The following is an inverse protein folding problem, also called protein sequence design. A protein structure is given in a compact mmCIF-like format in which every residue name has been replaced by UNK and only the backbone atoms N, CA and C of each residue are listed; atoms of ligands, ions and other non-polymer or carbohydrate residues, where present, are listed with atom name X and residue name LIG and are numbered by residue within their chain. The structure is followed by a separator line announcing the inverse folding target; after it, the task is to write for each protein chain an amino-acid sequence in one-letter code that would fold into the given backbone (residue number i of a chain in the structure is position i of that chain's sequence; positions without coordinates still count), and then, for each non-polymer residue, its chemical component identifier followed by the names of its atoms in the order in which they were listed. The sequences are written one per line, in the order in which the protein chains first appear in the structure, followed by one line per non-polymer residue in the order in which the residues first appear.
data_IF_298764855352
#
_entry.id   IF_298764855352
#
_cell.length_a   1.000
_cell.length_b   1.000
_cell.length_c   1.000
_cell.angle_alpha   90.00
_cell.angle_beta   90.00
_cell.angle_gamma   90.00
#
_symmetry.space_group_name_H-M   'P 1'
#
loop_
_entity.id
_entity.type
_entity.pdbx_description
1 polymer ?
#
# COMPACT_ATOMS: atom_id res chain seq x y z
N UNK A 1 -5.25 -12.42 63.76
CA UNK A 1 -5.90 -13.66 64.02
C UNK A 1 -5.81 -13.58 62.35
N UNK A 2 -5.07 -14.75 61.61
CA UNK A 2 -4.84 -15.97 61.27
C UNK A 2 -3.94 -16.25 60.32
N UNK A 3 -2.57 -16.26 60.25
CA UNK A 3 -1.85 -17.35 60.11
C UNK A 3 -2.60 -18.83 59.62
N UNK A 4 -1.72 -19.51 58.69
CA UNK A 4 -0.68 -19.95 57.96
C UNK A 4 -0.86 -21.05 57.43
N UNK A 5 0.05 -20.63 55.86
CA UNK A 5 1.36 -21.44 55.42
C UNK A 5 1.34 -22.39 54.35
N UNK A 6 2.36 -22.12 53.42
CA UNK A 6 3.19 -23.02 52.47
C UNK A 6 2.25 -24.22 51.48
N UNK A 7 3.00 -24.34 50.33
CA UNK A 7 4.40 -25.38 50.31
C UNK A 7 4.78 -25.48 48.66
N UNK A 8 5.81 -25.57 48.46
CA UNK A 8 6.34 -25.52 47.01
C UNK A 8 6.40 -26.97 45.92
N UNK A 9 6.15 -27.21 45.18
CA UNK A 9 7.00 -28.70 44.54
C UNK A 9 7.85 -27.96 43.14
N UNK A 10 8.53 -28.68 42.58
CA UNK A 10 10.30 -28.68 42.07
C UNK A 10 10.01 -29.97 41.16
N UNK A 11 10.25 -29.53 40.08
CA UNK A 11 10.58 -30.36 38.54
C UNK A 11 11.69 -30.22 37.67
N UNK A 12 12.61 -30.88 38.25
CA UNK A 12 14.34 -30.99 37.39
C UNK A 12 13.90 -32.02 36.39
N UNK A 13 14.11 -32.14 35.32
CA UNK A 13 14.20 -32.74 34.19
C UNK A 13 15.41 -32.38 33.12
N UNK A 14 16.78 -33.45 33.39
CA UNK A 14 17.54 -33.27 32.57
C UNK A 14 17.91 -33.91 31.42
N UNK A 15 18.55 -33.72 30.24
CA UNK A 15 18.97 -34.24 29.16
C UNK A 15 18.75 -34.95 28.03
N UNK A 16 18.54 -34.94 26.73
CA UNK A 16 20.16 -35.40 25.76
C UNK A 16 20.45 -34.87 25.01
N UNK A 17 21.22 -34.30 24.83
CA UNK A 17 22.72 -34.21 23.28
C UNK A 17 22.64 -35.65 22.46
N UNK A 18 22.35 -35.60 21.20
CA UNK A 18 23.10 -36.16 20.51
C UNK A 18 23.48 -35.73 19.06
N UNK A 19 25.05 -35.67 19.53
CA UNK A 19 25.85 -35.37 18.23
C UNK A 19 26.07 -36.25 17.30
N UNK A 20 25.61 -36.48 15.85
CA UNK A 20 26.09 -37.15 15.01
C UNK A 20 26.93 -36.45 14.14
N UNK A 21 28.41 -37.15 14.41
CA UNK A 21 29.27 -36.92 12.71
C UNK A 21 28.71 -37.74 12.06
N UNK A 22 28.49 -37.34 10.60
CA UNK A 22 28.73 -37.67 9.56
C UNK A 22 30.23 -37.25 8.68
N UNK A 23 31.16 -38.28 8.26
CA UNK A 23 32.27 -38.53 7.62
C UNK A 23 32.10 -38.23 6.40
N UNK A 24 32.95 -37.77 5.53
CA UNK A 24 32.84 -37.65 3.90
C UNK A 24 33.12 -38.93 3.47
N UNK A 25 32.22 -39.06 2.07
CA UNK A 25 32.65 -39.88 0.69
C UNK A 25 32.84 -38.92 -0.29
N UNK A 26 33.97 -39.07 -0.70
CA UNK A 26 34.00 -38.13 -2.12
C UNK A 26 34.44 -39.31 -3.38
N UNK A 27 33.44 -39.47 -3.83
CA UNK A 27 33.47 -40.26 -5.09
C UNK A 27 33.64 -39.13 -6.65
N UNK A 28 34.81 -38.96 -6.51
CA UNK A 28 35.13 -38.58 -7.92
C UNK A 28 34.69 -39.33 -9.33
N UNK A 29 33.92 -39.11 -10.01
CA UNK A 29 33.72 -39.92 -11.46
C UNK A 29 33.72 -38.87 -12.27
N UNK A 30 35.12 -38.86 -13.38
CA UNK A 30 35.47 -38.30 -14.06
C UNK A 30 35.24 -39.20 -15.77
N UNK A 31 34.22 -38.22 -16.03
CA UNK A 31 33.35 -39.15 -17.71
C UNK A 31 33.81 -37.84 -18.37
N UNK A 32 34.33 -37.83 -19.75
CA UNK A 32 34.50 -36.73 -20.52
C UNK A 32 33.09 -36.79 -21.57
N UNK A 33 32.49 -35.24 -21.04
CA UNK A 33 31.43 -35.12 -22.84
C UNK A 33 32.26 -34.60 -23.63
N UNK A 34 31.46 -35.14 -24.72
CA UNK A 34 31.64 -34.51 -25.88
C UNK A 34 30.95 -33.06 -25.83
N UNK A 35 31.58 -31.96 -26.67
CA UNK A 35 31.05 -30.96 -26.37
C UNK A 35 30.79 -30.58 -28.17
N UNK A 36 29.09 -31.26 -28.43
CA UNK A 36 28.54 -30.72 -29.73
C UNK A 36 28.41 -28.99 -29.89
N UNK A 37 28.43 -29.03 -30.62
CA UNK A 37 28.06 -26.72 -31.23
C UNK A 37 27.04 -26.75 -30.92
N UNK A 38 26.73 -25.92 -29.82
CA UNK A 38 25.50 -25.01 -29.20
C UNK A 38 25.45 -24.06 -30.86
N UNK A 39 24.69 -24.36 -31.50
CA UNK A 39 24.00 -23.31 -32.48
C UNK A 39 23.53 -22.28 -32.09
N UNK A 40 23.82 -20.70 -32.19
CA UNK A 40 23.25 -19.64 -32.12
C UNK A 40 21.74 -19.85 -32.49
N UNK A 41 20.40 -19.80 -32.18
CA UNK A 41 19.39 -19.58 -32.76
C UNK A 41 19.14 -18.51 -32.14
N UNK A 42 19.17 -17.52 -33.12
CA UNK A 42 18.85 -15.64 -32.66
C UNK A 42 17.97 -16.13 -32.54
N UNK A 43 17.35 -15.24 -31.14
CA UNK A 43 16.25 -15.55 -30.81
C UNK A 43 15.61 -14.08 -31.85
N UNK A 44 14.21 -14.68 -32.63
CA UNK A 44 13.15 -13.40 -33.04
C UNK A 44 12.43 -12.31 -31.91
N UNK A 45 13.03 -11.30 -33.08
CA UNK A 45 12.52 -10.19 -31.85
C UNK A 45 11.24 -10.15 -31.86
N UNK A 46 11.03 -10.30 -29.95
CA UNK A 46 9.90 -9.94 -29.27
C UNK A 46 9.05 -9.02 -29.97
N UNK A 47 7.87 -9.35 -30.75
CA UNK A 47 7.12 -7.87 -30.96
C UNK A 47 6.38 -7.47 -29.77
N UNK A 48 6.57 -6.25 -29.77
CA UNK A 48 5.72 -5.44 -28.30
C UNK A 48 4.33 -5.78 -28.66
N UNK A 49 3.65 -5.96 -27.23
CA UNK A 49 2.66 -6.53 -27.74
C UNK A 49 1.73 -4.62 -27.73
N UNK A 50 0.56 -5.38 -28.29
CA UNK A 50 -0.35 -4.53 -28.52
C UNK A 50 -0.87 -3.34 -27.38
N UNK A 51 -1.26 -2.00 -27.38
CA UNK A 51 -1.92 -1.56 -27.11
C UNK A 51 -3.43 -1.77 -26.86
N UNK A 52 -3.88 -2.10 -25.46
CA UNK A 52 -5.40 -2.70 -25.73
C UNK A 52 -6.14 -1.82 -25.04
N UNK A 53 -6.53 -0.70 -25.48
CA UNK A 53 -7.05 0.34 -24.50
C UNK A 53 -8.70 0.44 -24.29
N UNK A 54 -9.40 -0.41 -25.09
CA UNK A 54 -10.95 -0.43 -25.32
C UNK A 54 -11.07 -1.37 -23.88
N UNK A 55 -12.22 -0.98 -23.72
CA UNK A 55 -13.03 -1.74 -22.70
C UNK A 55 -13.21 -3.45 -22.96
N UNK A 56 -12.89 -4.01 -22.20
CA UNK A 56 -13.51 -5.44 -22.28
C UNK A 56 -14.75 -5.40 -22.05
N UNK A 57 -15.43 -6.89 -22.08
CA UNK A 57 -16.59 -7.65 -21.14
C UNK A 57 -16.27 -8.88 -20.89
N UNK A 58 -16.43 -9.13 -19.53
CA UNK A 58 -16.60 -8.11 -18.50
C UNK A 58 -14.68 -7.55 -18.02
N UNK A 59 -14.26 -8.46 -18.47
CA UNK A 59 -13.01 -8.34 -17.85
C UNK A 59 -11.49 -8.57 -18.79
N UNK A 60 -10.21 -8.25 -18.64
CA UNK A 60 -9.39 -8.93 -19.41
C UNK A 60 -7.94 -9.67 -18.62
N UNK A 61 -7.10 -10.78 -19.13
CA UNK A 61 -6.14 -10.70 -18.42
C UNK A 61 -5.40 -9.93 -18.88
N UNK A 62 -3.92 -9.32 -18.12
CA UNK A 62 -2.79 -8.90 -17.99
C UNK A 62 -2.10 -9.25 -19.04
N UNK A 63 -1.43 -8.67 -20.26
CA UNK A 63 -0.52 -8.57 -20.90
C UNK A 63 0.70 -8.22 -20.00
N UNK A 64 1.55 -8.62 -19.72
CA UNK A 64 2.79 -8.77 -18.70
C UNK A 64 4.21 -9.05 -19.56
N UNK A 65 4.93 -8.21 -20.10
CA UNK A 65 5.70 -8.50 -21.08
C UNK A 65 7.33 -8.73 -20.66
N UNK A 66 8.18 -8.86 -19.96
CA UNK A 66 9.24 -9.20 -19.27
C UNK A 66 9.69 -7.69 -19.21
N UNK A 67 10.08 -7.42 -18.01
CA UNK A 67 10.91 -5.97 -17.61
C UNK A 67 12.14 -6.18 -17.50
N UNK A 68 13.11 -5.20 -18.20
CA UNK A 68 14.40 -5.13 -17.25
C UNK A 68 14.69 -5.06 -16.04
N UNK A 69 15.08 -5.10 -15.32
CA UNK A 69 15.29 -4.77 -13.76
C UNK A 69 16.93 -3.74 -14.57
N UNK A 70 16.56 -2.78 -13.79
CA UNK A 70 17.63 -1.66 -13.58
C UNK A 70 18.46 -1.81 -12.45
N UNK A 71 19.48 -1.14 -12.30
CA UNK A 71 19.84 -0.56 -10.48
C UNK A 71 19.51 0.80 -9.65
N UNK A 72 19.12 1.53 -10.85
CA UNK A 72 18.60 2.72 -10.35
C UNK A 72 17.19 2.87 -9.88
N UNK A 73 17.19 3.15 -8.22
CA UNK A 73 16.46 4.26 -8.14
C UNK A 73 15.51 5.09 -8.63
N UNK A 74 14.29 4.76 -9.40
CA UNK A 74 12.91 5.64 -9.84
C UNK A 74 11.91 6.06 -8.92
N UNK A 75 11.31 7.19 -8.70
CA UNK A 75 10.23 7.50 -8.06
C UNK A 75 8.92 7.90 -9.29
N UNK A 76 8.12 7.25 -8.92
CA UNK A 76 6.89 7.22 -9.79
C UNK A 76 5.61 8.05 -8.83
N UNK A 77 5.17 8.98 -9.60
CA UNK A 77 4.04 10.05 -9.20
C UNK A 77 3.02 9.83 -10.29
N UNK A 78 2.02 10.32 -9.66
CA UNK A 78 1.03 10.88 -10.95
C UNK A 78 0.99 12.73 -10.51
N UNK A 79 0.41 13.25 -11.50
CA UNK A 79 0.23 14.70 -11.91
C UNK A 79 -1.05 14.57 -12.73
N UNK A 80 -1.60 15.48 -11.68
CA UNK A 80 -3.63 15.85 -12.49
C UNK A 80 -3.44 16.90 -12.85
N UNK A 81 -4.00 17.67 -14.29
CA UNK A 81 -4.33 19.06 -13.73
C UNK A 81 -5.97 18.98 -14.25
N UNK A 82 -6.54 20.35 -14.30
CA UNK A 82 -7.85 20.09 -14.51
C UNK A 82 -8.69 19.29 -15.40
N UNK A 83 -7.72 19.19 -16.62
CA UNK A 83 -8.01 18.00 -17.60
C UNK A 83 -7.29 16.84 -18.35
N UNK A 84 -5.95 16.97 -17.57
CA UNK A 84 -5.23 15.50 -18.07
C UNK A 84 -4.54 15.01 -16.84
N UNK A 85 -4.06 14.09 -17.09
CA UNK A 85 -3.69 13.11 -16.38
C UNK A 85 -2.06 12.17 -17.09
N UNK A 86 -1.11 12.68 -15.78
CA UNK A 86 0.14 12.31 -16.09
C UNK A 86 1.10 11.27 -15.03
N UNK A 87 1.51 10.18 -15.89
CA UNK A 87 2.60 9.33 -14.54
C UNK A 87 3.49 9.16 -15.22
N UNK A 88 4.43 9.80 -13.81
CA UNK A 88 5.87 10.48 -14.19
C UNK A 88 7.16 9.48 -13.59
N UNK A 89 8.32 9.56 -14.11
CA UNK A 89 9.17 8.58 -13.33
C UNK A 89 10.22 9.40 -13.10
N UNK A 90 11.07 9.78 -11.95
CA UNK A 90 12.37 10.50 -11.77
C UNK A 90 12.97 9.89 -11.19
N UNK A 91 14.39 9.88 -12.31
CA UNK A 91 15.64 9.27 -12.07
C UNK A 91 16.21 9.91 -10.90
N UNK A 92 16.54 9.60 -9.53
CA UNK A 92 17.15 10.54 -8.29
C UNK A 92 18.53 10.46 -8.81
N UNK A 93 19.06 9.66 -9.46
CA UNK A 93 20.65 10.22 -9.96
C UNK A 93 20.83 11.46 -10.79
N UNK A 94 19.97 11.66 -11.58
CA UNK A 94 20.32 12.40 -12.84
C UNK A 94 19.19 13.13 -12.75
N UNK A 95 18.64 13.07 -11.83
CA UNK A 95 17.36 14.11 -11.76
C UNK A 95 16.36 14.38 -12.65
N UNK A 96 16.26 13.89 -13.80
CA UNK A 96 15.66 13.80 -14.79
C UNK A 96 14.31 13.06 -14.68
N UNK A 97 13.11 13.75 -15.61
CA UNK A 97 11.85 13.20 -15.27
C UNK A 97 11.71 12.76 -16.50
N UNK A 98 10.81 11.99 -16.72
CA UNK A 98 10.06 11.42 -18.12
C UNK A 98 8.90 10.60 -17.77
N UNK A 99 8.00 11.57 -18.71
CA UNK A 99 6.66 10.84 -18.75
C UNK A 99 6.40 9.10 -19.05
N UNK A 100 6.02 8.55 -18.00
CA UNK A 100 5.87 7.18 -18.87
C UNK A 100 4.14 7.22 -19.63
N UNK A 101 3.03 7.71 -19.33
CA UNK A 101 2.01 8.23 -19.67
C UNK A 101 1.40 9.61 -19.57
N UNK A 102 0.86 9.94 -20.80
CA UNK A 102 0.28 11.02 -20.54
C UNK A 102 -1.55 10.58 -21.06
N UNK A 103 -2.56 10.95 -20.46
CA UNK A 103 -3.85 10.61 -20.74
C UNK A 103 -4.88 12.11 -20.54
N UNK A 104 -4.90 12.83 -21.97
CA UNK A 104 -5.74 13.64 -22.57
C UNK A 104 -7.30 13.86 -22.25
N UNK A 105 -7.99 14.73 -21.08
CA UNK A 105 -8.83 14.79 -21.25
C UNK A 105 -9.31 13.68 -20.15
N UNK A 106 -8.81 13.08 -19.31
CA UNK A 106 -8.83 12.16 -18.01
C UNK A 106 -7.57 12.28 -17.03
N UNK A 107 -8.48 11.70 -15.92
CA UNK A 107 -7.43 12.23 -15.22
C UNK A 107 -6.80 9.93 -14.19
N UNK A 108 -5.74 10.19 -13.44
CA UNK A 108 -5.55 9.12 -13.07
C UNK A 108 -5.47 9.09 -11.61
N UNK A 109 -6.52 8.20 -11.14
CA UNK A 109 -6.57 8.03 -10.00
C UNK A 109 -6.12 6.91 -9.07
N UNK A 110 -6.02 6.53 -7.49
CA UNK A 110 -5.83 5.13 -6.94
C UNK A 110 -4.52 4.58 -7.67
N UNK A 111 -3.60 5.11 -8.07
CA UNK A 111 -2.25 4.78 -8.76
C UNK A 111 -1.53 3.74 -7.94
N UNK A 112 -1.30 2.16 -8.17
CA UNK A 112 -0.53 1.35 -7.53
C UNK A 112 0.53 1.01 -8.15
N UNK A 113 1.68 1.29 -7.62
CA UNK A 113 2.58 0.00 -8.38
C UNK A 113 2.64 -1.19 -7.62
N UNK A 114 2.97 -2.36 -9.00
CA UNK A 114 2.75 -3.87 -8.60
C UNK A 114 4.18 -4.19 -7.60
N UNK A 115 3.57 -5.48 -6.77
CA UNK A 115 4.50 -5.99 -5.87
C UNK A 115 5.79 -6.29 -6.61
N UNK A 116 6.37 -6.47 -8.10
CA UNK A 116 7.56 -6.50 -8.27
C UNK A 116 8.15 -4.94 -8.77
N UNK A 117 7.43 -3.98 -8.58
CA UNK A 117 7.35 -2.89 -9.52
C UNK A 117 7.65 -2.42 -10.73
N UNK A 118 7.17 -3.35 -11.70
CA UNK A 118 6.94 -3.65 -13.00
C UNK A 118 5.90 -2.75 -13.88
N UNK A 119 5.02 -2.74 -13.37
CA UNK A 119 3.93 -2.25 -13.86
C UNK A 119 3.24 -1.40 -12.99
N UNK A 120 2.15 -0.24 -12.85
CA UNK A 120 1.80 0.50 -12.36
C UNK A 120 0.08 0.28 -12.60
N UNK A 121 -0.62 -0.34 -12.04
CA UNK A 121 -2.77 -0.13 -12.11
C UNK A 121 -2.65 1.45 -11.72
N UNK A 122 -4.52 1.78 -12.16
CA UNK A 122 -4.78 2.99 -11.98
C UNK A 122 -6.33 3.03 -12.72
N UNK A 123 -7.08 3.67 -11.49
CA UNK A 123 -8.61 4.07 -12.31
C UNK A 123 -8.34 5.28 -13.26
N UNK A 124 -9.09 5.17 -14.15
CA UNK A 124 -9.25 6.47 -15.39
C UNK A 124 -10.52 6.53 -15.98
N UNK A 125 -10.84 7.12 -16.99
CA UNK A 125 -12.03 6.96 -17.98
C UNK A 125 -11.61 6.73 -19.39
N UNK A 126 -11.92 5.46 -19.49
CA UNK A 126 -12.06 5.07 -21.22
C UNK A 126 -13.44 4.91 -21.84
N UNK A 127 -13.37 6.48 -22.98
CA UNK A 127 -14.92 6.75 -23.98
C UNK A 127 -16.08 6.60 -22.40
N UNK A 128 -15.78 7.88 -21.57
CA UNK A 128 -16.98 8.07 -20.54
C UNK A 128 -16.94 7.11 -19.17
N UNK A 129 -16.51 5.69 -19.37
CA UNK A 129 -16.61 4.67 -18.48
C UNK A 129 -15.30 4.38 -17.60
N UNK A 130 -15.67 4.52 -16.42
CA UNK A 130 -14.59 4.49 -15.45
C UNK A 130 -13.63 3.17 -15.09
N UNK A 131 -12.36 2.91 -15.43
CA UNK A 131 -11.76 1.86 -15.83
C UNK A 131 -10.54 1.55 -15.25
N UNK A 132 -10.25 0.43 -14.91
CA UNK A 132 -9.15 -0.09 -14.36
C UNK A 132 -8.24 -0.34 -15.49
N UNK A 133 -6.77 0.78 -15.79
CA UNK A 133 -6.19 0.43 -16.60
C UNK A 133 -4.72 -0.06 -16.02
N UNK A 134 -3.43 -0.60 -17.01
CA UNK A 134 -2.54 -1.07 -16.56
C UNK A 134 -1.66 -0.86 -17.34
N UNK A 135 -0.36 -0.05 -17.18
CA UNK A 135 1.23 0.06 -17.87
C UNK A 135 2.25 0.12 -17.26
N UNK A 136 3.67 -0.86 -18.07
CA UNK A 136 4.60 -0.87 -17.71
C UNK A 136 5.64 0.26 -17.33
N UNK A 137 5.97 0.45 -16.16
CA UNK A 137 6.71 1.35 -15.82
C UNK A 137 7.86 2.27 -16.87
N UNK A 138 7.94 1.41 -18.05
CA UNK A 138 8.39 1.74 -18.91
C UNK A 138 7.73 1.95 -20.19
N UNK A 139 6.44 2.28 -20.00
CA UNK A 139 5.81 3.16 -20.62
C UNK A 139 4.82 2.34 -22.11
N UNK A 140 5.17 1.25 -21.67
CA UNK A 140 5.04 -0.21 -22.64
C UNK A 140 3.28 -0.70 -22.15
N UNK A 141 2.95 -1.60 -22.84
CA UNK A 141 1.75 -2.29 -22.93
C UNK A 141 0.24 -1.79 -21.62
N UNK A 142 0.16 -0.21 -22.47
CA UNK A 142 -0.58 0.32 -21.68
C UNK A 142 -2.01 -0.31 -22.38
N UNK A 143 -2.95 -1.17 -21.27
CA UNK A 143 -4.04 -1.66 -21.30
C UNK A 143 -5.69 -1.49 -20.57
N UNK A 144 -6.93 -2.08 -21.30
CA UNK A 144 -7.99 -1.74 -20.09
C UNK A 144 -8.03 -2.98 -19.82
N UNK A 145 -8.44 -3.40 -18.50
CA UNK A 145 -8.41 -4.91 -17.74
C UNK A 145 -9.92 -4.78 -17.47
N UNK A 146 -10.26 -4.06 -17.14
CA UNK A 146 -11.77 -3.89 -16.52
C UNK A 146 -12.73 -2.05 -16.43
N UNK A 147 -14.01 -2.20 -16.83
CA UNK A 147 -14.62 -1.19 -17.34
C UNK A 147 -15.93 -1.51 -16.60
N UNK A 148 -16.06 -0.22 -15.59
CA UNK A 148 -17.67 -0.15 -14.58
C UNK A 148 -18.83 -0.55 -16.02
N UNK A 149 -19.30 -1.44 -16.15
CA UNK A 149 -20.59 -1.41 -17.04
C UNK A 149 -21.66 0.05 -16.67
N UNK A 150 -22.24 1.07 -17.49
CA UNK A 150 -22.75 2.27 -17.92
C UNK A 150 -24.09 1.72 -17.43
N UNK A 151 -25.00 2.79 -16.47
CA UNK A 151 -25.63 3.07 -15.55
C UNK A 151 -26.24 1.56 -14.83
N UNK A 152 -25.24 1.15 -14.47
CA UNK A 152 -25.42 -0.09 -13.21
C UNK A 152 -25.66 0.17 -11.84
N UNK A 153 -25.09 1.46 -11.62
CA UNK A 153 -25.84 2.21 -10.36
C UNK A 153 -25.90 3.71 -10.20
N UNK A 154 -26.79 4.33 -9.33
CA UNK A 154 -26.92 5.52 -9.45
C UNK A 154 -25.05 6.79 -9.04
N UNK A 155 -24.72 5.63 -8.33
CA UNK A 155 -23.10 6.79 -8.59
C UNK A 155 -22.01 5.50 -8.94
N UNK A 156 -20.96 5.97 -10.27
CA UNK A 156 -19.71 4.52 -10.45
C UNK A 156 -19.10 5.03 -9.71
N UNK A 157 -18.39 4.17 -9.04
CA UNK A 157 -16.73 4.42 -8.63
C UNK A 157 -16.05 2.88 -8.65
N UNK A 158 -14.81 3.26 -9.12
CA UNK A 158 -13.43 2.36 -9.03
C UNK A 158 -12.94 2.73 -7.79
N UNK A 159 -12.64 1.93 -6.69
CA UNK A 159 -11.62 2.58 -5.35
C UNK A 159 -10.88 1.63 -4.59
N UNK A 160 -9.78 2.38 -3.60
CA UNK A 160 -9.40 1.40 -3.11
C UNK A 160 -8.08 0.08 -3.86
N UNK A 161 -7.96 0.02 -4.89
CA UNK A 161 -7.48 -0.78 -5.78
C UNK A 161 -5.84 -1.68 -5.26
N UNK A 162 -5.94 -2.57 -4.80
CA UNK A 162 -4.93 -3.37 -4.12
C UNK A 162 -4.75 -4.47 -4.73
N UNK A 163 -3.21 -4.44 -5.01
CA UNK A 163 -2.61 -5.55 -5.16
C UNK A 163 -2.71 -6.75 -4.39
N UNK A 164 -2.62 -7.73 -5.23
CA UNK A 164 -2.46 -9.37 -4.43
C UNK A 164 -0.33 -9.24 -4.08
N UNK A 165 -0.22 -10.02 -3.03
CA UNK A 165 1.25 -9.90 -3.07
C UNK A 165 2.06 -10.89 -4.25
N UNK A 166 1.26 -12.09 -4.70
CA UNK A 166 1.75 -12.91 -5.67
C UNK A 166 1.65 -12.00 -7.61
N UNK A 167 1.04 -10.96 -7.24
CA UNK A 167 0.66 -10.25 -8.22
C UNK A 167 -0.11 -10.84 -9.01
N UNK A 168 -0.90 -11.51 -8.94
CA UNK A 168 -2.22 -12.55 -9.42
C UNK A 168 -3.46 -12.25 -9.67
N UNK A 169 -3.71 -11.33 -8.77
CA UNK A 169 -4.63 -10.86 -8.52
C UNK A 169 -4.94 -9.16 -8.36
N UNK A 170 -5.68 -8.21 -8.55
CA UNK A 170 -6.43 -6.75 -8.18
C UNK A 170 -7.65 -6.93 -7.54
N UNK A 171 -7.52 -6.67 -6.31
CA UNK A 171 -8.52 -6.34 -5.74
C UNK A 171 -9.10 -4.59 -5.64
N UNK A 172 -10.17 -4.58 -5.66
CA UNK A 172 -11.06 -3.44 -5.70
C UNK A 172 -12.76 -3.14 -5.16
N UNK A 173 -12.95 -1.84 -5.03
CA UNK A 173 -14.71 -1.31 -5.10
C UNK A 173 -15.11 -1.28 -6.11
N UNK A 174 -16.52 -1.81 -5.74
CA UNK A 174 -17.64 -1.74 -7.26
C UNK A 174 -18.70 -0.74 -6.80
N UNK A 175 -19.46 -0.43 -7.44
CA UNK A 175 -20.91 -0.13 -7.03
C UNK A 175 -21.90 -1.62 -7.19
N UNK A 176 -22.48 -1.69 -5.80
CA UNK A 176 -23.61 -2.73 -5.85
C UNK A 176 -24.76 -2.45 -6.83
N UNK A 177 -25.46 -3.05 -8.27
CA UNK A 177 -26.65 -2.76 -8.60
C UNK A 177 -27.37 -3.24 -8.10
N UNK A 178 -27.62 -4.18 -7.09
CA UNK A 178 -29.00 -4.62 -6.60
C UNK A 178 -29.17 -3.90 -5.31
N UNK A 179 -28.50 -2.93 -4.74
CA UNK A 179 -28.91 -2.24 -3.74
C UNK A 179 -29.11 -0.50 -3.96
N UNK A 180 -30.34 0.21 -3.73
CA UNK A 180 -30.30 1.59 -3.67
C UNK A 180 -29.46 2.26 -2.30
N UNK A 181 -29.21 1.58 -1.65
CA UNK A 181 -27.39 1.66 -0.86
C UNK A 181 -26.39 1.53 -1.15
N UNK A 182 -25.37 2.39 -1.09
CA UNK A 182 -24.26 2.27 -1.23
C UNK A 182 -23.52 1.16 -0.38
N UNK A 183 -23.68 -0.14 -0.47
CA UNK A 183 -22.52 -0.84 0.10
C UNK A 183 -22.03 -1.13 -1.27
N UNK A 184 -20.75 -0.84 -1.52
CA UNK A 184 -19.70 -1.41 -2.47
C UNK A 184 -19.67 -3.28 -2.31
N UNK A 185 -19.72 -3.81 -3.24
CA UNK A 185 -18.70 -4.79 -3.61
C UNK A 185 -17.81 -5.19 -3.45
N UNK A 186 -17.19 -5.85 -3.26
CA UNK A 186 -15.69 -6.32 -3.09
C UNK A 186 -15.39 -7.12 -4.34
N UNK A 187 -14.44 -7.10 -5.11
CA UNK A 187 -14.37 -7.84 -6.45
C UNK A 187 -12.70 -8.09 -6.87
N UNK A 188 -12.47 -9.37 -7.12
CA UNK A 188 -11.09 -9.48 -7.42
C UNK A 188 -11.14 -9.67 -9.01
N UNK A 189 -10.54 -9.38 -9.55
CA UNK A 189 -9.74 -9.50 -10.82
C UNK A 189 -8.44 -10.56 -10.82
N UNK A 190 -8.69 -11.82 -11.43
CA UNK A 190 -7.87 -12.55 -11.68
C UNK A 190 -6.99 -11.55 -13.42
N UNK A 191 -5.72 -11.84 -12.71
CA UNK A 191 -4.67 -11.19 -14.03
C UNK A 191 -3.98 -11.53 -14.96
N UNK A 192 -3.99 -13.38 -14.56
CA UNK A 192 -4.19 -14.38 -16.25
C UNK A 192 -5.28 -14.26 -16.49
N UNK A 193 -5.84 -15.23 -16.24
CA UNK A 193 -7.61 -15.54 -17.11
C UNK A 193 -8.41 -14.15 -17.48
N UNK A 194 -8.13 -12.92 -16.84
CA UNK A 194 -9.35 -11.91 -17.29
C UNK A 194 -10.32 -11.98 -16.07
N UNK A 195 -10.45 -13.37 -15.38
CA UNK A 195 -11.29 -13.37 -15.28
C UNK A 195 -11.96 -12.42 -13.31
N UNK A 196 -13.43 -12.25 -13.45
CA UNK A 196 -13.89 -11.34 -12.78
C UNK A 196 -15.24 -11.97 -11.40
N UNK A 197 -14.65 -11.62 -10.21
CA UNK A 197 -15.43 -12.27 -9.17
C UNK A 197 -15.49 -11.93 -7.86
N UNK A 198 -16.96 -11.30 -7.56
CA UNK A 198 -17.22 -10.73 -6.72
C UNK A 198 -17.11 -11.98 -5.41
N UNK A 199 -15.76 -10.88 -4.47
CA UNK A 199 -15.63 -11.85 -3.23
C UNK A 199 -16.26 -11.55 -1.85
N UNK A 200 -17.13 -11.05 -1.86
CA UNK A 200 -18.06 -10.29 -0.68
C UNK A 200 -18.76 -8.86 -1.35
N UNK A 201 -20.05 -9.60 -0.54
CA UNK A 201 -21.44 -8.46 -0.50
C UNK A 201 -21.76 -8.13 0.36
N UNK A 202 -21.32 -7.04 1.17
CA UNK A 202 -21.78 -6.43 2.29
C UNK A 202 -23.02 -6.91 2.74
N UNK A 203 -23.45 -7.24 4.01
CA UNK A 203 -24.90 -7.39 4.26
C UNK A 203 -25.58 -6.05 5.30
N UNK A 204 -26.64 -5.55 5.25
CA UNK A 204 -27.03 -4.46 6.40
C UNK A 204 -26.43 -3.27 5.31
N UNK A 205 -25.92 -2.42 7.03
CA UNK A 205 -25.65 -0.98 6.93
C UNK A 205 -24.21 -0.71 7.00
N UNK A 206 -23.29 -2.13 6.88
CA UNK A 206 -21.86 -1.50 6.51
C UNK A 206 -21.24 -1.93 5.55
N UNK A 207 -20.03 -0.89 5.30
CA UNK A 207 -19.57 -1.25 4.30
C UNK A 207 -18.34 -1.36 4.65
N UNK A 208 -17.06 -1.93 3.71
CA UNK A 208 -15.73 -2.27 3.54
C UNK A 208 -14.80 -1.43 3.16
N UNK A 209 -13.98 -1.02 3.06
CA UNK A 209 -12.79 -0.18 2.70
C UNK A 209 -11.17 -1.57 2.86
N UNK A 210 -11.48 -2.24 1.87
CA UNK A 210 -9.67 -2.90 1.51
C UNK A 210 -8.64 -1.90 1.74
N UNK A 211 -8.00 -1.96 2.84
CA UNK A 211 -6.39 -1.78 3.92
C UNK A 211 -5.33 -2.31 3.24
N UNK A 212 -5.30 -3.61 3.11
CA UNK A 212 -3.97 -3.96 2.91
C UNK A 212 -4.34 -5.43 2.63
N UNK A 213 -3.06 -6.58 1.52
CA UNK A 213 -3.20 -7.55 1.40
C UNK A 213 -2.32 -8.20 1.65
N UNK A 214 -2.15 -8.56 2.99
CA UNK A 214 -0.52 -9.20 3.66
C UNK A 214 -0.27 -10.59 3.17
N UNK A 215 -1.21 -11.35 2.74
CA UNK A 215 -1.13 -12.90 2.27
C UNK A 215 -1.96 -12.95 1.41
N UNK A 216 -1.96 -13.89 0.33
CA UNK A 216 -2.82 -14.55 -0.51
C UNK A 216 -4.34 -14.15 -0.60
N UNK A 217 -4.52 -14.80 1.15
CA UNK A 217 -5.86 -15.55 1.38
C UNK A 217 -6.36 -14.50 2.56
N UNK A 218 -5.72 -13.40 2.77
CA UNK A 218 -6.43 -12.14 3.82
C UNK A 218 -5.98 -11.23 3.57
N UNK A 219 -7.29 -10.69 3.24
CA UNK A 219 -7.19 -8.89 3.38
C UNK A 219 -7.85 -8.40 4.44
N UNK A 220 -6.80 -7.21 4.81
CA UNK A 220 -7.64 -6.17 6.22
C UNK A 220 -8.37 -5.20 5.56
N UNK A 221 -9.73 -4.69 6.32
CA UNK A 221 -10.42 -3.98 5.42
C UNK A 221 -10.90 -3.08 6.80
N UNK A 222 -11.32 -2.21 6.62
CA UNK A 222 -11.98 -0.71 7.36
C UNK A 222 -13.69 -1.00 7.10
N UNK A 223 -14.12 -1.48 8.33
CA UNK A 223 -15.74 -0.85 8.19
C UNK A 223 -15.82 0.43 8.73
N UNK A 224 -17.11 0.36 7.87
CA UNK A 224 -17.50 1.73 8.13
C UNK A 224 -19.22 1.53 8.07
N UNK A 225 -19.92 2.64 8.70
CA UNK A 225 -21.44 2.98 8.82
C UNK A 225 -21.97 3.08 7.95
N UNK A 226 -22.96 2.91 6.91
CA UNK A 226 -23.52 3.60 6.00
C UNK A 226 -24.29 4.62 6.76
N UNK A 227 -25.76 4.46 7.97
CA UNK A 227 -26.30 5.26 8.45
C UNK A 227 -24.86 5.97 9.72
N UNK A 228 -25.75 7.28 9.66
CA UNK A 228 -24.97 7.63 11.05
C UNK A 228 -25.66 7.70 12.07
N UNK A 229 -26.95 6.52 12.41
CA UNK A 229 -27.72 6.45 13.83
C UNK A 229 -26.72 4.87 13.90
N UNK A 230 -26.38 4.26 13.41
CA UNK A 230 -26.22 2.57 13.79
C UNK A 230 -24.75 2.55 14.70
N UNK A 231 -24.71 1.80 15.33
CA UNK A 231 -24.24 1.54 16.86
C UNK A 231 -22.29 0.75 16.54
N UNK A 232 -22.43 0.67 15.45
CA UNK A 232 -20.81 -0.37 14.94
C UNK A 232 -20.15 1.04 14.67
N UNK A 233 -19.00 1.26 15.97
CA UNK A 233 -18.08 1.92 15.78
C UNK A 233 -17.31 2.59 14.56
N UNK A 234 -17.12 3.49 13.54
CA UNK A 234 -16.91 3.74 12.50
C UNK A 234 -15.45 3.18 12.57
N UNK A 235 -15.19 2.68 11.22
CA UNK A 235 -13.12 2.33 11.37
C UNK A 235 -12.60 0.93 12.35
N UNK A 236 -14.11 0.23 12.91
CA UNK A 236 -13.30 -1.13 13.08
C UNK A 236 -12.82 -1.85 11.95
N UNK A 237 -11.57 -2.51 12.63
CA UNK A 237 -10.36 -3.14 12.05
C UNK A 237 -10.98 -4.64 11.71
N UNK A 238 -10.97 -5.02 10.22
CA UNK A 238 -11.65 -6.70 9.99
C UNK A 238 -10.97 -7.16 9.32
N UNK A 239 -10.89 -8.62 9.13
CA UNK A 239 -9.74 -9.66 7.85
C UNK A 239 -10.72 -10.38 7.23
N UNK A 240 -10.96 -10.22 5.93
CA UNK A 240 -11.66 -11.43 4.94
C UNK A 240 -10.75 -12.46 4.78
N UNK A 241 -11.40 -13.22 4.54
CA UNK A 241 -10.57 -14.31 4.27
C UNK A 241 -11.33 -15.02 2.80
N UNK A 242 -10.61 -14.41 1.67
CA UNK A 242 -11.27 -14.42 0.18
C UNK A 242 -11.57 -15.85 0.35
N UNK A 243 -10.38 -17.32 0.26
CA UNK A 243 -11.33 -18.26 -0.39
C UNK A 243 -12.54 -18.97 0.81
N UNK A 244 -12.70 -18.45 1.74
CA UNK A 244 -14.01 -18.65 2.69
C UNK A 244 -15.20 -18.00 2.39
N UNK A 245 -14.94 -16.60 1.74
CA UNK A 245 -15.64 -15.35 1.48
C UNK A 245 -16.27 -15.32 3.55
N UNK A 246 -15.62 -14.57 4.22
CA UNK A 246 -16.32 -15.15 5.73
C UNK A 246 -14.92 -13.77 6.33
N UNK A 247 -15.63 -13.03 6.94
CA UNK A 247 -15.13 -11.46 7.88
C UNK A 247 -14.92 -11.99 9.17
N UNK A 248 -13.89 -11.38 10.07
CA UNK A 248 -13.51 -11.52 11.29
C UNK A 248 -13.15 -10.03 11.46
N UNK A 249 -13.68 -9.54 12.63
CA UNK A 249 -13.29 -8.40 13.53
C UNK A 249 -11.85 -8.99 14.11
N UNK A 250 -11.34 -7.99 13.91
CA UNK A 250 -9.47 -7.97 14.38
C UNK A 250 -9.47 -7.56 15.62
N UNK A 251 -9.56 -5.75 15.58
CA UNK A 251 -9.24 -4.51 16.54
C UNK A 251 -10.34 -3.51 16.09
N UNK A 252 -10.52 -2.96 17.78
CA UNK A 252 -11.74 -1.78 17.82
C UNK A 252 -10.90 -0.71 17.61
N UNK A 253 -10.87 0.27 16.68
CA UNK A 253 -10.83 1.96 16.28
C UNK A 253 -11.21 2.59 17.64
N UNK A 254 -10.61 3.47 17.94
CA UNK A 254 -10.91 4.40 19.14
C UNK A 254 -10.86 5.44 18.97
N UNK A 255 -11.97 6.74 18.66
CA UNK A 255 -11.24 8.05 18.30
C UNK A 255 -11.84 8.48 16.03
N UNK A 256 -11.48 9.21 15.96
CA UNK A 256 -11.44 9.77 14.30
C UNK A 256 -10.48 10.06 13.96
N UNK A 257 -9.28 9.84 14.72
CA UNK A 257 -8.08 10.59 14.11
C UNK A 257 -7.29 8.79 14.44
N UNK A 258 -7.02 7.96 13.41
CA UNK A 258 -6.61 6.88 13.24
C UNK A 258 -6.12 6.13 12.25
N UNK A 259 -5.18 5.59 11.87
CA UNK A 259 -4.21 5.16 10.94
C UNK A 259 -3.78 3.43 10.86
N UNK A 260 -3.89 2.94 9.79
CA UNK A 260 -3.04 1.24 10.55
C UNK A 260 -2.19 0.88 9.11
N UNK A 261 -1.34 0.48 9.89
CA UNK A 261 -0.22 -0.10 8.80
C UNK A 261 0.13 -1.70 9.47
N UNK A 262 0.26 -2.57 8.21
CA UNK A 262 0.82 -4.36 8.87
C UNK A 262 2.31 -4.16 8.24
N UNK A 263 3.16 -5.21 9.35
CA UNK A 263 4.53 -5.22 9.01
C UNK A 263 4.27 -5.81 7.58
N UNK A 264 5.48 -5.54 7.02
CA UNK A 264 5.67 -6.75 5.65
C UNK A 264 6.14 -8.47 5.65
N UNK A 265 6.40 -8.49 6.94
CA UNK A 265 6.58 -9.87 6.97
C UNK A 265 4.67 -10.68 7.65
N UNK A 266 3.77 -9.40 7.82
CA UNK A 266 2.35 -10.26 7.91
C UNK A 266 2.32 -10.54 9.39
N UNK A 267 3.21 -10.09 10.23
CA UNK A 267 2.94 -10.72 11.39
C UNK A 267 2.56 -9.88 12.50
N UNK A 268 2.70 -8.23 12.04
CA UNK A 268 1.85 -7.42 12.96
C UNK A 268 1.26 -6.39 12.42
N UNK A 269 0.43 -5.90 13.23
CA UNK A 269 -0.71 -5.04 12.73
C UNK A 269 -0.35 -4.10 13.73
N UNK A 270 -0.20 -2.53 13.26
CA UNK A 270 0.22 -1.44 13.78
C UNK A 270 -1.18 -0.24 13.80
N UNK A 271 -1.10 0.08 15.10
CA UNK A 271 -2.53 1.24 14.94
C UNK A 271 -1.98 2.68 15.44
N UNK A 272 -1.83 3.84 14.36
CA UNK A 272 -1.75 5.09 15.14
C UNK A 272 -3.71 5.37 15.35
N UNK A 273 -3.20 5.55 16.98
CA UNK A 273 -4.60 6.90 17.10
C UNK A 273 -4.60 8.03 17.66
N UNK A 274 -5.61 8.66 17.79
CA UNK A 274 -5.47 10.21 18.04
C UNK A 274 -7.18 10.70 18.64
N UNK A 275 -6.99 11.78 18.66
CA UNK A 275 -8.07 12.70 19.21
C UNK A 275 -8.75 13.57 18.21
N UNK A 276 -9.97 13.41 17.52
CA UNK A 276 -9.86 14.57 16.11
C UNK A 276 -11.56 15.29 16.41
N UNK A 277 -12.19 16.19 16.28
CA UNK A 277 -13.38 16.47 16.72
C UNK A 277 -13.82 16.25 15.51
N UNK A 278 -15.13 15.15 16.16
CA UNK A 278 -16.42 15.03 14.72
C UNK A 278 -16.74 15.65 14.07
N UNK A 279 -16.90 16.28 12.71
CA UNK A 279 -17.14 14.42 11.84
C UNK A 279 -16.00 14.29 10.98
N UNK A 280 -14.65 15.12 10.74
CA UNK A 280 -13.64 15.22 10.37
C UNK A 280 -12.54 15.89 10.75
N UNK A 281 -12.80 15.79 11.74
CA UNK A 281 -11.74 17.58 12.48
C UNK A 281 -10.40 17.41 12.51
N UNK A 282 -9.40 18.12 12.30
CA UNK A 282 -8.03 18.41 12.61
C UNK A 282 -7.55 17.24 13.59
N UNK A 283 -6.59 16.19 13.13
CA UNK A 283 -5.82 15.46 14.37
C UNK A 283 -5.15 16.45 15.51
N UNK A 284 -6.20 16.04 16.26
CA UNK A 284 -5.72 16.26 17.57
C UNK A 284 -4.61 15.57 19.05
N UNK A 285 -4.16 15.73 19.59
CA UNK A 285 -3.48 15.60 20.67
C UNK A 285 -4.37 14.81 21.58
N UNK A 286 -4.24 14.01 23.03
CA UNK A 286 -3.31 12.94 22.80
C UNK A 286 -3.02 12.09 21.56
N UNK A 287 -2.46 11.40 20.90
CA UNK A 287 -2.07 10.38 20.37
C UNK A 287 -0.81 9.14 20.62
N UNK A 288 -1.64 8.43 19.82
CA UNK A 288 -0.52 6.91 20.34
C UNK A 288 -0.23 6.01 19.15
N UNK A 289 0.48 5.24 18.83
CA UNK A 289 1.39 4.32 18.32
C UNK A 289 1.29 2.85 18.93
N UNK A 290 0.31 1.83 18.27
CA UNK A 290 0.65 0.67 19.20
C UNK A 290 0.62 -0.49 18.00
N UNK A 291 0.99 -1.63 18.93
CA UNK A 291 0.84 -3.05 17.68
C UNK A 291 0.53 -4.08 18.53
N UNK A 292 -0.30 -4.67 17.62
CA UNK A 292 -0.62 -6.23 18.12
C UNK A 292 -0.07 -7.43 17.34
N UNK A 293 -0.30 -8.55 17.60
CA UNK A 293 -0.36 -9.53 16.10
C UNK A 293 -1.18 -9.48 15.55
N UNK A 294 -0.71 -9.85 13.90
CA UNK A 294 -1.88 -9.96 12.90
C UNK A 294 -3.28 -10.93 13.49
N UNK A 295 -3.37 -12.03 14.13
CA UNK A 295 -4.10 -12.62 14.94
C UNK A 295 -5.05 -11.90 15.87
N UNK A 296 -5.04 -10.79 16.39
CA UNK A 296 -5.60 -10.02 17.62
C UNK A 296 -4.34 -10.38 18.54
N UNK A 297 -4.81 -9.69 19.44
CA UNK A 297 -4.06 -9.53 21.16
C UNK A 297 -4.48 -8.51 21.66
N UNK A 298 -3.35 -8.36 22.53
CA UNK A 298 -3.17 -6.96 23.56
C UNK A 298 -2.65 -6.42 22.85
N UNK A 299 -3.16 -4.69 22.58
CA UNK A 299 -1.97 -3.91 21.93
C UNK A 299 -1.02 -3.38 22.82
N UNK A 300 0.08 -3.06 22.44
CA UNK A 300 1.31 -2.55 23.05
C UNK A 300 1.72 -1.24 22.44
N UNK A 301 1.89 -0.32 23.20
CA UNK A 301 2.19 1.24 22.90
C UNK A 301 3.60 1.07 22.39
N UNK A 302 4.57 1.27 21.43
CA UNK A 302 5.58 1.80 21.17
C UNK A 302 5.89 3.41 21.20
N UNK A 303 4.75 4.35 20.84
CA UNK A 303 5.26 5.57 20.72
C UNK A 303 3.51 6.28 21.79
N UNK A 304 3.82 7.79 22.35
CA UNK A 304 2.66 8.10 22.99
C UNK A 304 3.27 9.43 22.93
N UNK A 305 2.13 10.58 22.54
CA UNK A 305 2.57 12.11 22.64
C UNK A 305 1.13 12.94 23.11
N UNK A 306 1.39 13.63 24.36
CA UNK A 306 0.77 14.31 24.41
C UNK A 306 0.15 15.40 24.14
N UNK A 307 0.98 15.96 22.84
CA UNK A 307 1.33 17.32 22.26
C UNK A 307 0.87 17.60 21.03
N UNK A 308 1.23 16.44 20.00
CA UNK A 308 1.39 15.94 19.01
C UNK A 308 0.37 14.68 18.44
N UNK A 309 -0.48 14.97 17.30
CA UNK A 309 -1.09 14.08 16.80
C UNK A 309 -0.51 13.24 15.63
N UNK A 310 -0.37 12.38 15.96
CA UNK A 310 -0.04 11.49 14.82
C UNK A 310 -1.29 10.99 13.90
N UNK A 311 -1.06 11.34 12.86
CA UNK A 311 -2.21 11.11 11.83
C UNK A 311 -1.65 10.57 10.56
N UNK A 312 -0.21 9.83 10.09
CA UNK A 312 0.00 8.43 9.42
C UNK A 312 1.04 7.42 9.75
N UNK A 313 0.83 6.64 9.85
CA UNK A 313 1.63 5.48 10.16
C UNK A 313 1.96 4.39 8.63
N UNK A 314 3.25 4.33 8.38
CA UNK A 314 3.65 3.23 8.07
C UNK A 314 5.08 2.17 8.30
N UNK A 315 4.46 0.43 8.17
CA UNK A 315 5.40 -0.15 8.86
C UNK A 315 6.50 -0.32 7.28
N UNK A 316 7.65 -0.20 7.40
CA UNK A 316 8.72 -0.37 6.77
C UNK A 316 9.85 -1.52 6.19
N UNK A 317 8.91 -2.44 7.63
CA UNK A 317 10.31 -3.34 8.06
C UNK A 317 9.53 -3.99 8.86
N UNK A 318 9.77 -5.37 9.62
CA UNK A 318 9.40 -5.95 10.64
C UNK A 318 9.76 -5.43 12.14
N UNK A 319 10.46 -4.27 12.11
CA UNK A 319 11.32 -3.29 12.82
C UNK A 319 11.07 -1.66 13.21
N UNK A 320 10.69 -1.21 11.84
CA UNK A 320 10.96 -0.14 11.48
C UNK A 320 9.48 0.38 11.39
N UNK A 321 9.32 1.70 11.25
CA UNK A 321 8.03 2.40 10.99
C UNK A 321 8.39 3.32 11.11
N UNK A 322 7.96 4.29 9.34
CA UNK A 322 7.37 5.54 9.45
C UNK A 322 6.54 6.16 10.16
N UNK A 323 5.91 7.33 10.90
CA UNK A 323 4.80 7.79 11.02
C UNK A 323 5.12 9.98 10.96
N UNK A 324 4.09 10.18 10.50
CA UNK A 324 3.45 11.54 10.56
C UNK A 324 3.44 12.36 11.67
N UNK A 325 3.98 13.25 12.05
CA UNK A 325 3.41 13.74 13.63
C UNK A 325 3.20 15.56 12.94
N UNK A 326 1.61 15.74 13.29
CA UNK A 326 1.22 16.77 12.83
C UNK A 326 0.22 16.42 11.93
N UNK A 327 -0.59 17.47 11.72
CA UNK A 327 -1.98 17.94 10.54
C UNK A 327 -1.84 18.00 9.19
N UNK A 328 -2.21 17.96 8.25
CA UNK A 328 -2.26 18.85 6.96
C UNK A 328 -1.87 20.19 6.72
N UNK A 329 -1.87 20.78 7.99
CA UNK A 329 -2.11 22.57 8.80
C UNK A 329 -0.97 22.53 9.68
N UNK A 330 -0.57 21.51 10.39
CA UNK A 330 0.83 21.99 11.64
C UNK A 330 1.65 22.11 11.00
N UNK A 331 2.35 23.70 11.97
CA UNK A 331 3.33 24.22 11.46
C UNK A 331 4.56 24.25 12.69
N UNK A 332 4.47 23.23 13.24
CA UNK A 332 5.45 23.05 14.57
C UNK A 332 7.00 22.41 14.19
N UNK A 333 7.53 22.81 15.42
CA UNK A 333 9.27 22.51 14.99
C UNK A 333 9.63 20.83 15.07
N UNK A 334 8.65 20.53 15.65
CA UNK A 334 8.51 19.19 15.76
C UNK A 334 7.74 18.11 14.63
N UNK A 335 6.85 18.66 13.85
CA UNK A 335 5.95 18.26 12.79
C UNK A 335 6.96 17.87 11.44
N UNK A 336 5.63 17.09 11.08
CA UNK A 336 6.30 15.86 9.43
C UNK A 336 6.57 14.89 9.56
N UNK A 337 7.82 14.32 9.27
CA UNK A 337 7.83 12.38 8.75
C UNK A 337 9.20 11.74 10.16
N UNK A 338 8.31 10.89 10.38
CA UNK A 338 9.59 10.71 11.85
C UNK A 338 9.35 9.06 11.46
N UNK A 339 10.43 8.51 12.32
CA UNK A 339 11.37 7.34 11.45
C UNK A 339 11.28 6.80 13.20
N UNK A 340 11.12 5.44 13.95
CA UNK A 340 10.94 4.84 15.04
C UNK A 340 11.30 2.99 15.12
N UNK A 341 11.94 2.24 15.92
CA UNK A 341 11.30 1.26 15.83
C UNK A 341 10.08 0.53 16.35
N UNK A 342 9.69 -0.54 16.21
CA UNK A 342 8.59 -1.23 16.70
C UNK A 342 8.91 -1.61 18.12
N UNK A 343 9.91 -1.58 18.74
CA UNK A 343 10.00 -1.42 19.92
C UNK A 343 9.98 -0.20 20.38
N UNK A 344 9.83 0.92 20.31
CA UNK A 344 9.80 2.05 20.56
C UNK A 344 11.29 2.65 20.74
N UNK A 345 12.26 2.08 20.10
CA UNK A 345 13.69 2.59 20.35
C UNK A 345 13.67 3.53 18.89
N UNK A 346 15.30 4.09 18.90
CA UNK A 346 15.68 4.67 17.66
C UNK A 346 14.70 5.81 16.71
N UNK A 347 14.22 6.38 17.93
CA UNK A 347 13.03 7.65 17.35
C UNK A 347 14.07 8.73 16.60
N UNK A 348 13.90 9.27 15.72
CA UNK A 348 14.70 9.93 14.61
C UNK A 348 13.52 10.52 14.10
N UNK A 349 14.03 12.02 13.41
CA UNK A 349 13.03 13.46 12.90
C UNK A 349 13.74 13.27 11.50
N UNK A 350 12.64 12.71 10.16
CA UNK A 350 13.79 12.29 9.14
C UNK A 350 13.68 13.66 8.24
N UNK A 351 12.25 14.73 8.38
CA UNK A 351 12.07 16.08 7.72
C UNK A 351 11.14 16.67 8.35
N UNK A 352 11.02 17.94 8.30
CA UNK A 352 9.82 19.01 8.75
C UNK A 352 8.72 18.87 7.63
N UNK A 353 9.33 18.84 6.41
CA UNK A 353 8.58 19.24 5.29
C UNK A 353 7.50 17.87 4.59
N UNK A 354 7.34 16.28 5.10
CA UNK A 354 7.09 15.31 4.88
C UNK A 354 5.56 15.29 5.71
N UNK A 355 4.84 15.43 5.06
CA UNK A 355 3.48 16.30 5.91
C UNK A 355 2.31 15.07 5.40
N UNK A 356 2.54 13.92 4.43
CA UNK A 356 1.69 13.05 3.66
C UNK A 356 2.42 11.65 3.08
N UNK A 357 2.56 10.73 4.04
CA UNK A 357 2.99 9.09 3.23
C UNK A 357 1.98 9.15 2.40
N UNK A 358 2.81 8.67 1.17
CA UNK A 358 2.39 7.86 0.09
C UNK A 358 1.38 6.68 0.43
N UNK A 359 0.22 6.45 0.05
CA UNK A 359 -0.88 5.36 -0.10
C UNK A 359 0.00 4.30 0.50
N UNK A 360 -0.86 4.21 2.03
CA UNK A 360 -0.31 3.30 2.40
C UNK A 360 -0.05 1.89 2.49
N UNK A 361 -0.80 1.57 1.46
CA UNK A 361 -1.63 -0.25 0.72
C UNK A 361 -0.41 -0.89 0.48
N UNK A 362 0.60 -0.38 -0.24
CA UNK A 362 1.93 -0.70 -0.63
C UNK A 362 3.30 -0.33 0.11
N UNK A 363 4.16 -0.73 0.61
CA UNK A 363 5.63 -0.51 0.94
C UNK A 363 5.90 0.43 -0.10
N UNK A 364 5.81 -0.31 -0.98
CA UNK A 364 7.16 0.38 -2.16
C UNK A 364 6.44 1.80 -2.53
N UNK A 365 5.13 2.20 -2.02
CA UNK A 365 4.58 3.71 -2.30
C UNK A 365 5.57 4.62 -1.33
N UNK A 366 6.42 4.03 -0.33
CA UNK A 366 6.81 4.74 0.55
C UNK A 366 8.08 4.44 0.68
N UNK A 367 8.70 3.59 0.17
CA UNK A 367 10.15 2.93 0.58
C UNK A 367 11.08 2.88 -0.48
N UNK A 368 12.37 3.05 -1.08
CA UNK A 368 13.14 2.86 -2.33
C UNK A 368 13.22 1.28 -2.36
N UNK A 369 13.49 0.64 -3.35
CA UNK A 369 13.45 -0.69 -3.48
C UNK A 369 15.07 -1.43 -2.67
N UNK A 370 15.68 -1.18 -2.14
CA UNK A 370 16.80 -0.78 -1.44
C UNK A 370 16.70 -1.00 0.01
N UNK A 371 15.56 -0.08 0.53
CA UNK A 371 15.08 0.36 1.78
C UNK A 371 15.82 1.51 1.96
N UNK A 372 16.60 2.59 0.97
CA UNK A 372 17.75 3.47 1.66
C UNK A 372 16.83 4.52 1.82
N UNK A 373 15.85 4.91 1.18
CA UNK A 373 15.55 5.97 0.95
C UNK A 373 13.44 6.02 0.96
N UNK A 374 12.83 7.15 1.92
CA UNK A 374 11.58 7.26 1.83
C UNK A 374 11.29 8.32 0.82
N UNK A 375 10.38 8.59 -0.27
CA UNK A 375 9.33 9.64 -0.55
C UNK A 375 8.47 9.68 0.46
N UNK A 376 7.78 11.10 0.57
CA UNK A 376 6.54 11.69 1.10
C UNK A 376 6.41 13.33 0.12
N UNK A 377 5.06 13.65 0.91
CA UNK A 377 4.20 14.51 -0.46
C UNK A 377 4.34 15.54 1.03
N UNK A 378 4.34 16.87 0.61
CA UNK A 378 3.64 17.98 1.42
C UNK A 378 2.61 18.67 0.77
N UNK A 379 2.05 19.17 2.05
CA UNK A 379 1.38 20.64 1.53
C UNK A 379 1.29 21.86 1.58
N UNK A 380 1.73 22.90 1.43
CA UNK A 380 1.90 23.86 2.40
C UNK A 380 0.63 24.79 1.73
N UNK A 381 0.03 24.85 2.81
CA UNK A 381 -1.17 26.09 2.64
C UNK A 381 -0.70 27.14 2.78
N UNK A 382 -0.75 28.59 1.78
CA UNK A 382 -0.44 29.77 1.40
C UNK A 382 -2.05 30.53 2.24
N UNK A 383 -1.98 31.75 2.87
CA UNK A 383 -3.02 32.24 3.15
C UNK A 383 -4.05 32.22 2.13
N UNK A 384 -3.47 32.32 0.90
CA UNK A 384 -4.41 32.74 -0.33
C UNK A 384 -5.14 31.54 -1.06
N UNK A 385 -5.33 30.74 -0.57
CA UNK A 385 -5.67 28.83 -0.65
C UNK A 385 -4.95 28.62 -2.30
N UNK A 386 -3.62 29.07 -2.65
CA UNK A 386 -2.55 28.88 -3.65
C UNK A 386 -1.88 27.75 -2.79
N UNK A 387 -2.62 26.59 -2.37
CA UNK A 387 -1.89 25.34 -1.96
C UNK A 387 -0.61 24.71 -2.56
N UNK A 388 0.52 24.78 -2.56
CA UNK A 388 1.64 24.13 -2.96
C UNK A 388 1.62 22.49 -2.94
N UNK A 389 1.85 21.77 -3.36
CA UNK A 389 1.95 20.16 -3.28
C UNK A 389 3.64 19.75 -3.96
N UNK A 390 4.07 19.46 -3.10
CA UNK A 390 5.63 18.94 -3.03
C UNK A 390 5.46 17.33 -3.31
N UNK A 391 6.34 16.86 -4.22
CA UNK A 391 6.77 15.80 -4.06
C UNK A 391 8.58 14.96 -3.48
N UNK A 392 8.76 14.85 -2.49
CA UNK A 392 9.88 14.45 -1.65
C UNK A 392 10.58 13.34 -1.65
N UNK A 393 11.87 13.30 -1.45
CA UNK A 393 12.56 12.07 -1.19
C UNK A 393 13.71 12.39 -0.07
N UNK A 394 13.81 11.37 0.80
CA UNK A 394 15.25 11.66 1.08
C UNK A 394 15.88 10.57 2.07
N UNK A 395 17.15 10.39 2.37
CA UNK A 395 17.60 9.22 3.23
C UNK A 395 16.93 8.92 4.12
N UNK A 396 16.50 7.30 4.66
CA UNK A 396 16.13 6.93 5.79
C UNK A 396 17.02 7.31 7.28
N UNK A 397 18.34 7.24 6.92
CA UNK A 397 19.27 7.93 7.83
C UNK A 397 18.86 9.26 7.90
N UNK A 398 18.12 10.08 8.05
CA UNK A 398 17.93 11.58 7.97
C UNK A 398 19.25 12.15 6.97
N UNK A 399 19.00 14.09 6.81
CA UNK A 399 19.61 14.50 6.01
C UNK A 399 18.70 15.63 5.66
N UNK A 400 19.54 15.90 4.38
CA UNK A 400 18.44 16.89 3.76
C UNK A 400 17.80 16.10 2.59
N UNK A 401 16.18 16.99 2.23
CA UNK A 401 15.26 16.13 1.56
C UNK A 401 15.44 17.14 0.37
N UNK A 402 15.00 16.23 -0.96
CA UNK A 402 15.16 16.75 -2.21
C UNK A 402 13.55 16.24 -2.59
N UNK A 403 13.28 18.24 -3.22
CA UNK A 403 12.28 18.29 -4.30
C UNK A 403 12.11 17.58 -5.53
N UNK A 404 11.47 16.42 -5.35
CA UNK A 404 11.21 16.31 -7.15
C UNK A 404 9.94 17.07 -7.83
N UNK A 405 9.32 17.65 -7.35
CA UNK A 405 8.14 18.05 -7.98
C UNK A 405 7.79 19.47 -6.97
N UNK A 406 6.85 20.27 -7.86
CA UNK A 406 6.42 21.39 -7.16
C UNK A 406 4.97 21.73 -7.57
N UNK A 407 4.09 21.82 -7.82
CA UNK A 407 2.74 21.96 -8.15
C UNK A 407 2.25 23.10 -7.55
N UNK A 408 1.37 23.88 -8.57
CA UNK A 408 0.53 24.87 -7.94
C UNK A 408 -0.66 24.45 -7.18
N UNK A 409 -1.68 25.28 -6.76
CA UNK A 409 -3.24 24.75 -6.49
C UNK A 409 -3.97 24.29 -7.14
N UNK A 410 -4.55 23.47 -7.16
CA UNK A 410 -5.17 22.23 -8.13
C UNK A 410 -4.39 21.15 -8.64
N UNK A 411 -3.42 21.05 -8.94
CA UNK A 411 -3.07 19.88 -9.33
C UNK A 411 -2.29 19.07 -8.37
N UNK A 412 -2.94 17.76 -8.51
CA UNK A 412 -2.61 17.06 -7.39
C UNK A 412 -1.43 16.24 -7.40
N UNK A 413 -0.19 15.71 -7.12
CA UNK A 413 0.88 15.30 -7.43
C UNK A 413 0.82 13.99 -6.59
N UNK A 414 0.48 12.72 -6.40
CA UNK A 414 0.23 11.68 -5.84
C UNK A 414 1.66 10.54 -6.33
N UNK A 415 2.25 10.19 -4.68
CA UNK A 415 3.33 9.41 -5.20
C UNK A 415 2.84 8.39 -5.28
N UNK A 416 3.43 7.39 -6.19
CA UNK A 416 2.41 5.62 -6.90
C UNK A 416 3.80 4.46 -6.30
N UNK A 417 5.50 5.29 -5.94
CA UNK A 417 5.89 4.29 -5.71
C UNK A 417 6.87 3.96 -6.24
N UNK A 418 8.27 2.91 -5.79
CA UNK A 418 9.33 3.15 -6.05
C UNK A 418 9.39 2.20 -7.24
N UNK A 419 10.80 2.17 -8.02
CA UNK A 419 10.92 1.10 -9.20
C UNK A 419 12.67 1.89 -9.42
N UNK A 420 12.99 0.29 -9.40
CA UNK A 420 13.91 -0.15 -10.38
C UNK A 420 14.51 -0.23 -11.89
N UNK A 421 13.63 0.07 -12.22
CA UNK A 421 13.65 -0.16 -13.97
C UNK A 421 14.17 1.37 -14.73
#
# INVERSE_FOLDING_TARGET
MHIVWKQRLLVLGIALIVAGFFTIDTLSISSPLHASPLALIGKAPHKKPAIQTNCPSPARAAVRGPVKEGRRQNLLYTYNTSSDGFLLRYDIRSGKKTTILNLNNATISDARISPDGHFVSFVTQVNGQLAIQMVGVDGQSLQTLYCVPHNTAPINFIDDLLWSPDQQHLLFRVPNPAKERMTPLLQILDLAHGSLHTIFTPSGNVGYIPLAWPVANQVYMQGYSLNASDTVAPHDVYVLNVSRKRIKHVASITGYDWDMSLTPDGNQLLLGQGAALPPQGQPQPPSLISTQAISGGNLQVIYASHVYAVTQICAISSKTLLFVLGGRFASGARDGLWKINTDGSGLTHLTRDGKLLSDQHTLRSTISRDGRMYAVASYNATADDKGQTLVLYGALGGGRTTVVDRTDAGNNPEIVGWTTV
#
